data_IF_989856931994
#
_entry.id   IF_989856931994
#
_cell.length_a   1.000
_cell.length_b   1.000
_cell.length_c   1.000
_cell.angle_alpha   90.00
_cell.angle_beta   90.00
_cell.angle_gamma   90.00
#
_symmetry.space_group_name_H-M   'P 1'
#
loop_
_entity.id
_entity.type
_entity.pdbx_description
1 polymer ?
#
# COMPACT_ATOMS: atom_id res chain seq x y z
N UNK A 1 6.91 5.99 -28.23
CA UNK A 1 6.26 6.17 -27.23
C UNK A 1 6.55 8.14 -26.95
N UNK A 2 5.81 8.65 -26.51
CA UNK A 2 6.17 10.30 -25.71
C UNK A 2 6.67 9.86 -24.48
N UNK A 3 7.98 10.24 -24.06
CA UNK A 3 8.70 10.48 -22.89
C UNK A 3 7.77 11.59 -22.25
N UNK A 4 6.90 10.85 -20.87
CA UNK A 4 6.65 11.80 -20.17
C UNK A 4 7.63 13.09 -19.66
N UNK A 5 7.07 14.41 -19.60
CA UNK A 5 7.71 15.34 -18.69
C UNK A 5 7.84 14.66 -17.53
N UNK A 6 8.61 15.99 -16.16
CA UNK A 6 9.02 15.24 -14.90
C UNK A 6 7.54 15.72 -14.32
N UNK A 7 7.21 16.49 -14.84
CA UNK A 7 5.76 17.27 -14.00
C UNK A 7 4.46 16.44 -13.81
N UNK A 8 4.55 15.34 -15.45
CA UNK A 8 3.69 14.41 -15.51
C UNK A 8 3.91 12.82 -14.78
N UNK A 9 5.43 12.58 -14.88
CA UNK A 9 5.54 11.70 -14.13
C UNK A 9 5.59 11.98 -12.24
N UNK A 10 5.89 13.13 -12.04
CA UNK A 10 5.66 13.55 -10.47
C UNK A 10 3.96 13.18 -9.76
N UNK A 11 3.05 13.58 -11.18
CA UNK A 11 1.43 13.52 -11.17
C UNK A 11 1.06 12.20 -11.09
N UNK A 12 1.49 11.57 -11.75
CA UNK A 12 1.18 10.16 -12.02
C UNK A 12 2.04 9.54 -10.74
N UNK A 13 3.20 9.44 -10.11
CA UNK A 13 3.24 9.08 -8.90
C UNK A 13 2.86 9.69 -7.40
N UNK A 14 1.99 10.89 -7.60
CA UNK A 14 0.94 11.42 -6.53
C UNK A 14 -0.07 10.41 -6.53
N UNK A 15 -0.62 10.06 -7.92
CA UNK A 15 -1.71 9.33 -8.00
C UNK A 15 -1.49 8.21 -7.43
N UNK A 16 -0.51 7.33 -7.55
CA UNK A 16 -0.48 6.03 -7.42
C UNK A 16 -0.14 6.13 -6.18
N UNK A 17 0.24 6.77 -5.03
CA UNK A 17 0.55 6.87 -3.41
C UNK A 17 -1.29 6.72 -2.88
N UNK A 18 -1.87 8.05 -3.06
CA UNK A 18 -3.22 8.25 -2.95
C UNK A 18 -3.83 6.66 -3.23
N UNK A 19 -4.06 6.40 -4.81
CA UNK A 19 -4.44 4.66 -4.85
C UNK A 19 -3.88 3.29 -4.05
N UNK A 20 -2.86 3.65 -4.06
CA UNK A 20 -2.34 2.54 -2.86
C UNK A 20 -2.95 2.43 -1.32
N UNK A 21 -3.10 4.04 -1.52
CA UNK A 21 -3.35 3.85 0.52
C UNK A 21 -4.90 3.61 0.42
N UNK A 22 -5.69 4.25 -0.59
CA UNK A 22 -6.59 3.67 -0.66
C UNK A 22 -7.49 2.01 -0.60
N UNK A 23 -6.40 1.68 -1.47
CA UNK A 23 -6.48 -0.26 -1.29
C UNK A 23 -6.34 -0.62 -0.38
N UNK A 24 -4.92 -0.20 0.83
CA UNK A 24 -4.54 -0.46 1.44
C UNK A 24 -5.71 -0.58 2.70
N UNK A 25 -6.47 0.50 2.94
CA UNK A 25 -7.49 0.63 3.65
C UNK A 25 -8.71 -0.41 3.17
N UNK A 26 -8.83 -0.18 1.95
CA UNK A 26 -9.96 -1.24 1.34
C UNK A 26 -9.88 -2.73 1.63
N UNK A 27 -8.28 -3.10 1.85
CA UNK A 27 -8.38 -4.24 2.07
C UNK A 27 -8.34 -4.68 3.32
N UNK A 28 -7.86 -3.70 4.26
CA UNK A 28 -7.79 -4.01 5.89
C UNK A 28 -9.20 -4.27 6.60
N UNK A 29 -10.09 -3.58 5.54
CA UNK A 29 -11.19 -3.55 6.35
C UNK A 29 -12.21 -5.21 5.43
N UNK A 30 -12.14 -4.99 3.94
CA UNK A 30 -12.70 -6.07 3.30
C UNK A 30 -12.26 -7.45 3.15
N UNK A 31 -10.87 -7.48 3.32
CA UNK A 31 -10.03 -8.14 2.73
C UNK A 31 -9.77 -8.39 1.09
N UNK A 32 -8.70 -9.15 0.87
CA UNK A 32 -8.97 -9.32 -0.75
C UNK A 32 -9.01 -10.89 -1.47
N UNK A 33 -8.98 -10.86 -2.71
CA UNK A 33 -8.92 -11.81 -3.60
C UNK A 33 -7.75 -12.82 -3.61
N UNK A 34 -6.91 -12.57 -3.69
CA UNK A 34 -5.74 -13.30 -3.72
C UNK A 34 -5.82 -15.02 -3.06
N UNK A 35 -5.70 -15.40 -3.92
CA UNK A 35 -5.69 -17.09 -3.54
C UNK A 35 -4.22 -17.39 -2.75
N UNK A 36 -3.67 -17.14 -3.17
CA UNK A 36 -2.16 -17.77 -2.75
C UNK A 36 -1.74 -16.98 -1.47
N UNK A 37 -2.02 -16.14 -1.19
CA UNK A 37 -1.56 -15.09 -0.08
C UNK A 37 -2.88 -14.54 0.72
N UNK A 38 -2.19 -14.56 2.24
CA UNK A 38 -3.30 -13.69 3.02
C UNK A 38 -3.21 -12.20 2.84
N UNK A 39 -4.51 -11.57 3.62
CA UNK A 39 -5.26 -10.08 3.35
C UNK A 39 -3.52 -9.39 3.98
N UNK A 40 -2.82 -9.61 4.97
CA UNK A 40 -1.30 -8.99 5.41
C UNK A 40 -0.43 -8.75 4.38
N UNK A 41 -0.29 -10.39 3.97
CA UNK A 41 0.91 -9.73 2.56
C UNK A 41 0.71 -9.17 1.63
N UNK A 42 -0.94 -9.02 0.98
CA UNK A 42 -1.38 -7.92 0.33
C UNK A 42 -0.91 -6.42 0.37
N UNK A 43 -1.76 -6.34 1.85
CA UNK A 43 -1.09 -4.99 2.35
C UNK A 43 0.33 -4.05 2.72
N UNK A 44 1.03 -5.48 3.22
CA UNK A 44 2.38 -5.22 2.92
C UNK A 44 3.28 -4.66 1.86
N UNK A 45 2.45 -5.57 0.37
CA UNK A 45 2.95 -5.14 -0.72
C UNK A 45 2.71 -3.69 -1.20
N UNK A 46 1.48 -3.15 -1.18
CA UNK A 46 0.38 -1.98 -1.33
C UNK A 46 1.42 -1.04 -0.44
N UNK A 47 1.80 -1.38 0.88
CA UNK A 47 2.83 -0.63 1.55
C UNK A 47 4.24 -0.35 1.05
N UNK A 48 4.73 -1.64 0.41
CA UNK A 48 6.15 -1.05 -0.42
C UNK A 48 6.12 -0.66 -1.37
N UNK A 49 5.13 -0.74 -2.57
CA UNK A 49 4.60 0.16 -3.27
C UNK A 49 4.74 1.98 -3.07
N UNK A 50 3.79 2.52 -1.98
CA UNK A 50 3.86 3.61 -1.84
C UNK A 50 5.59 3.86 -0.99
N UNK A 51 5.92 3.16 -0.77
CA UNK A 51 7.04 3.33 0.04
C UNK A 51 8.14 3.93 -1.40
N UNK A 52 8.26 2.88 -2.22
CA UNK A 52 9.04 3.05 -3.85
C UNK A 52 8.87 4.36 -4.90
N UNK A 53 7.62 4.40 -4.83
CA UNK A 53 6.93 5.60 -5.28
C UNK A 53 7.42 7.09 -4.80
N UNK A 54 7.84 7.29 -2.93
CA UNK A 54 7.84 8.13 -2.30
C UNK A 54 9.52 8.11 -3.04
N UNK A 55 10.31 7.34 -3.10
CA UNK A 55 11.68 7.54 -3.53
C UNK A 55 11.58 7.98 -4.71
N UNK A 56 11.29 7.70 -5.45
CA UNK A 56 10.85 7.76 -7.02
C UNK A 56 10.65 9.17 -7.16
N UNK A 57 10.09 9.87 -6.36
CA UNK A 57 9.62 11.33 -5.93
C UNK A 57 10.29 11.83 -5.73
N UNK A 58 11.48 11.79 -4.59
CA UNK A 58 12.39 12.23 -3.97
C UNK A 58 13.41 12.31 -5.46
N UNK A 59 14.20 11.46 -5.81
CA UNK A 59 14.51 11.26 -6.68
C UNK A 59 14.79 11.93 -8.07
N UNK A 60 13.01 11.89 -8.39
CA UNK A 60 12.54 13.27 -9.63
C UNK A 60 12.81 14.46 -9.23
N UNK A 61 12.72 15.41 -7.91
CA UNK A 61 12.23 16.18 -7.72
C UNK A 61 13.84 16.78 -7.25
N UNK A 62 14.95 15.80 -6.72
CA UNK A 62 16.76 15.81 -7.20
C UNK A 62 17.00 16.61 -7.96
N UNK A 63 16.49 15.71 -8.67
CA UNK A 63 16.86 15.69 -10.07
C UNK A 63 16.45 17.02 -10.86
N UNK A 64 15.58 17.15 -10.94
CA UNK A 64 14.65 18.42 -11.69
C UNK A 64 14.34 19.78 -11.12
N UNK A 65 14.89 20.04 -10.14
CA UNK A 65 14.40 21.29 -8.66
C UNK A 65 13.02 21.24 -8.47
N UNK A 66 12.08 20.36 -9.00
CA UNK A 66 10.95 20.62 -8.84
C UNK A 66 10.56 20.41 -7.25
N UNK A 67 9.68 20.53 -6.80
CA UNK A 67 9.34 21.37 -5.20
C UNK A 67 8.79 19.54 -4.80
N UNK A 68 8.87 19.00 -3.65
CA UNK A 68 8.31 17.95 -3.63
C UNK A 68 6.51 18.75 -2.88
N UNK A 69 5.74 16.95 -3.58
CA UNK A 69 4.42 17.24 -3.49
C UNK A 69 3.87 17.24 -1.99
N UNK A 70 2.65 17.71 -2.44
CA UNK A 70 1.89 16.94 -0.28
C UNK A 70 2.28 15.62 -0.21
N UNK A 71 1.56 14.86 -1.33
CA UNK A 71 1.33 13.07 -1.51
C UNK A 71 2.78 12.85 -1.26
N UNK A 72 3.90 13.15 -1.22
CA UNK A 72 5.30 12.98 -0.94
C UNK A 72 5.36 12.53 0.82
N UNK A 73 4.60 13.47 1.39
CA UNK A 73 4.28 13.85 2.91
C UNK A 73 3.20 12.79 3.56
N UNK A 74 2.44 12.37 2.90
CA UNK A 74 0.81 11.65 2.93
C UNK A 74 1.65 10.21 4.10
N UNK A 75 1.27 10.22 5.54
CA UNK A 75 1.56 9.60 6.01
C UNK A 75 1.85 7.78 5.41
N UNK A 76 2.67 6.80 5.57
CA UNK A 76 2.33 5.57 5.00
C UNK A 76 1.92 4.74 5.71
N UNK A 77 1.17 3.70 5.58
CA UNK A 77 0.30 2.44 6.52
C UNK A 77 1.06 1.74 7.09
N UNK A 78 1.06 1.29 8.13
CA UNK A 78 1.83 0.33 9.16
C UNK A 78 1.80 -0.53 8.63
N UNK A 79 3.05 -1.40 8.53
CA UNK A 79 3.69 -3.00 8.24
C UNK A 79 2.35 -3.47 9.27
N UNK A 80 1.86 -4.76 8.88
CA UNK A 80 1.12 -6.10 8.92
C UNK A 80 1.69 -7.19 9.29
N UNK A 81 0.91 -8.03 10.47
CA UNK A 81 1.70 -9.31 9.93
C UNK A 81 1.53 -9.98 8.81
N UNK A 82 2.12 -11.21 7.97
CA UNK A 82 2.07 -11.35 6.69
C UNK A 82 0.64 -12.20 7.08
N UNK A 83 0.42 -13.14 8.00
CA UNK A 83 -0.93 -13.87 8.17
C UNK A 83 -1.79 -13.54 8.09
N UNK A 84 -1.79 -12.12 8.08
CA UNK A 84 -2.87 -11.45 8.67
C UNK A 84 -4.17 -11.60 7.65
N UNK A 85 -5.40 -11.98 7.82
CA UNK A 85 -6.63 -11.73 7.63
C UNK A 85 -7.74 -11.06 7.74
N UNK A 86 -8.38 -9.88 7.10
CA UNK A 86 -9.18 -8.95 7.42
C UNK A 86 -10.54 -9.61 7.73
N UNK A 87 -11.05 -10.76 7.33
CA UNK A 87 -12.49 -11.66 7.55
C UNK A 87 -11.78 -12.83 7.30
N UNK A 88 -12.90 -13.98 7.83
CA UNK A 88 -12.58 -15.45 7.22
C UNK A 88 -14.23 -15.71 6.27
N UNK A 89 -14.57 -15.01 5.86
CA UNK A 89 -15.81 -15.11 4.94
C UNK A 89 -15.62 -15.96 3.63
N UNK A 90 -14.50 -16.11 3.03
CA UNK A 90 -14.12 -16.85 2.04
C UNK A 90 -13.42 -17.91 2.59
N UNK A 91 -14.71 -18.92 2.83
CA UNK A 91 -14.56 -20.26 3.28
C UNK A 91 -13.13 -21.12 2.70
N UNK A 92 -13.34 -21.47 0.95
CA UNK A 92 -12.54 -21.60 0.45
C UNK A 92 -10.88 -21.43 0.22
N UNK A 93 -10.91 -20.06 0.52
CA UNK A 93 -10.10 -19.70 0.46
C UNK A 93 -9.11 -19.60 1.65
N UNK A 94 -9.65 -19.55 2.96
CA UNK A 94 -9.29 -19.75 4.33
C UNK A 94 -8.56 -21.37 4.62
N UNK A 95 -9.36 -22.48 4.01
CA UNK A 95 -8.99 -23.55 4.02
C UNK A 95 -7.78 -23.53 3.07
N UNK A 96 -8.15 -23.26 2.23
CA UNK A 96 -6.60 -23.46 1.40
C UNK A 96 -5.37 -22.94 1.94
N UNK A 97 -5.32 -21.32 2.28
CA UNK A 97 -4.10 -20.81 2.84
C UNK A 97 -3.77 -21.82 4.34
N UNK A 98 -4.50 -22.08 5.33
CA UNK A 98 -4.43 -23.69 6.03
C UNK A 98 -3.42 -24.17 5.74
N UNK A 99 -4.30 -25.23 4.26
CA UNK A 99 -3.34 -26.14 4.03
C UNK A 99 -2.25 -26.04 3.15
N UNK A 100 -1.26 -24.72 2.82
CA UNK A 100 -0.38 -24.47 2.58
C UNK A 100 0.38 -24.18 4.06
N UNK A 101 -0.30 -24.52 5.06
CA UNK A 101 0.50 -23.80 6.43
C UNK A 101 0.56 -22.77 7.12
N UNK A 102 -0.41 -21.69 6.54
CA UNK A 102 -0.01 -20.05 7.43
C UNK A 102 -1.54 -20.54 8.42
N UNK A 103 -0.48 -19.48 9.46
CA UNK A 103 -1.59 -19.63 11.01
C UNK A 103 -1.69 -18.45 10.98
N UNK A 104 -3.06 -18.40 10.40
CA UNK A 104 -3.89 -17.27 9.92
C UNK A 104 -3.99 -16.23 11.17
N UNK A 105 -4.19 -15.02 11.04
CA UNK A 105 -4.39 -14.07 12.32
C UNK A 105 -5.29 -13.02 11.78
N UNK A 106 -6.57 -12.04 13.21
CA UNK A 106 -7.34 -11.17 12.53
C UNK A 106 -6.79 -9.95 13.42
N UNK A 107 -5.33 -10.08 13.47
CA UNK A 107 -5.07 -8.88 14.88
C UNK A 107 -5.09 -7.67 13.79
N UNK A 108 -6.15 -7.26 13.42
CA UNK A 108 -6.03 -5.87 12.30
C UNK A 108 -5.53 -4.60 13.24
N UNK A 109 -4.39 -4.13 12.45
CA UNK A 109 -3.88 -2.70 13.13
C UNK A 109 -4.47 -1.55 12.34
N UNK A 110 -5.27 -0.76 13.41
CA UNK A 110 -5.85 0.59 13.10
C UNK A 110 -5.26 1.46 12.50
N UNK A 111 -5.03 2.06 10.86
CA UNK A 111 -4.86 3.11 10.34
C UNK A 111 -5.91 3.87 10.04
N UNK A 112 -5.98 5.06 10.05
CA UNK A 112 -6.74 6.12 9.70
C UNK A 112 -6.05 7.11 8.67
N UNK A 113 -6.82 7.08 7.80
CA UNK A 113 -5.61 7.17 6.65
C UNK A 113 -6.77 8.75 6.61
N UNK A 114 -6.39 9.67 7.65
CA UNK A 114 -7.26 10.97 7.77
C UNK A 114 -5.99 12.67 7.16
N UNK A 115 -5.03 11.83 5.98
CA UNK A 115 -4.55 13.02 5.59
C UNK A 115 -3.57 13.60 6.04
N UNK A 116 -2.81 13.02 7.60
CA UNK A 116 -2.04 13.26 8.33
C UNK A 116 -0.79 13.18 7.42
N UNK A 117 0.11 13.95 7.64
CA UNK A 117 0.99 14.47 6.89
C UNK A 117 2.49 13.85 8.17
N UNK A 118 3.45 13.03 7.45
CA UNK A 118 4.54 12.57 8.23
C UNK A 118 6.05 13.35 8.26
N UNK A 119 6.43 14.70 8.70
CA UNK A 119 7.56 15.21 7.93
C UNK A 119 8.40 14.55 8.58
N UNK A 120 9.93 13.93 8.58
CA UNK A 120 11.01 13.20 8.52
C UNK A 120 11.48 13.98 9.79
#
# INVERSE_FOLDING_TARGET
>A
MKENTPEQQLKLLCSLIIRERAEWNYINENGCNDPFWPDGCNLNLTRNHIISYKRDIAELCEKTGLPFPEEYFLKVPPEVEDNYMANMKQKERVERLRGQGNKLSQKKKRFVDDGQLEFC
#
